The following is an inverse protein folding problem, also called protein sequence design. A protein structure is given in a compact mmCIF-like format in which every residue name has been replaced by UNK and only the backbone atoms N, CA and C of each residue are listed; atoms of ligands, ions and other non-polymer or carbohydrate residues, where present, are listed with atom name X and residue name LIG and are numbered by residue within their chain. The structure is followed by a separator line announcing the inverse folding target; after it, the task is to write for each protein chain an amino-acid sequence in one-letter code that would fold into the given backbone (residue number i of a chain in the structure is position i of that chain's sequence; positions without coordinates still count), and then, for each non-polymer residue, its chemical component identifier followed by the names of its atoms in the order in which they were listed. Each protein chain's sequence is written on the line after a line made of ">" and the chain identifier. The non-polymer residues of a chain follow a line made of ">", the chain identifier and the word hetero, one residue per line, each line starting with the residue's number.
data_IF_832054578439
#
_entry.id   IF_832054578439
#
_cell.length_a   1.000
_cell.length_b   1.000
_cell.length_c   1.000
_cell.angle_alpha   90.00
_cell.angle_beta   90.00
_cell.angle_gamma   90.00
#
_symmetry.space_group_name_H-M   'P 1'
#
loop_
_entity.id
_entity.type
_entity.pdbx_description
1 polymer ?
#
# COMPACT_ATOMS: atom_id res chain seq x y z
N UNK A 1 -30.96 5.68 -16.89
CA UNK A 1 -32.49 5.16 -16.87
C UNK A 1 -33.06 6.65 -16.54
N UNK A 2 -33.72 6.84 -17.46
CA UNK A 2 -34.72 8.46 -17.51
C UNK A 2 -35.99 7.92 -17.60
N UNK A 3 -36.48 7.98 -16.94
CA UNK A 3 -37.98 7.62 -16.11
C UNK A 3 -38.48 9.09 -16.29
N UNK A 4 -39.78 8.07 -17.43
CA UNK A 4 -40.83 9.76 -17.93
C UNK A 4 -42.22 8.93 -17.64
N UNK A 5 -42.73 9.91 -16.15
CA UNK A 5 -43.81 10.04 -15.47
C UNK A 5 -45.16 9.66 -16.01
N UNK A 6 -45.15 10.69 -17.37
CA UNK A 6 -46.55 10.73 -18.20
C UNK A 6 -46.91 9.60 -19.23
N UNK A 7 -45.69 8.65 -18.96
CA UNK A 7 -45.51 7.89 -20.26
C UNK A 7 -46.25 6.55 -19.31
N UNK A 8 -45.92 6.38 -18.09
CA UNK A 8 -46.30 5.52 -17.32
C UNK A 8 -47.59 6.04 -16.91
N UNK A 9 -47.74 6.96 -15.73
CA UNK A 9 -49.36 7.11 -15.42
C UNK A 9 -50.05 6.75 -17.13
N UNK A 10 -49.87 7.08 -18.04
CA UNK A 10 -50.91 6.68 -19.42
C UNK A 10 -50.70 5.20 -19.18
N UNK A 11 -50.07 4.41 -19.32
CA UNK A 11 -49.87 3.00 -19.18
C UNK A 11 -50.76 2.57 -18.03
N UNK A 12 -50.46 2.96 -16.73
CA UNK A 12 -51.12 2.68 -15.77
C UNK A 12 -52.38 2.87 -15.22
N UNK A 13 -52.99 4.20 -16.19
CA UNK A 13 -54.53 4.08 -16.16
C UNK A 13 -55.23 3.38 -17.39
N UNK A 14 -54.00 2.92 -18.33
CA UNK A 14 -55.21 2.09 -19.31
C UNK A 14 -54.61 0.51 -19.34
N UNK A 15 -53.93 0.06 -18.77
CA UNK A 15 -53.89 -0.99 -18.17
C UNK A 15 -53.40 -1.61 -16.68
N UNK A 16 -53.85 -1.12 -15.76
CA UNK A 16 -53.53 -1.20 -14.30
C UNK A 16 -52.73 -2.89 -14.00
N UNK A 17 -53.65 -3.89 -14.88
CA UNK A 17 -52.97 -4.98 -14.82
C UNK A 17 -52.22 -5.81 -15.17
N UNK A 18 -51.60 -5.30 -16.29
CA UNK A 18 -50.63 -5.30 -17.20
C UNK A 18 -49.12 -4.68 -16.22
N UNK A 19 -49.41 -3.63 -15.50
CA UNK A 19 -48.48 -3.08 -15.39
C UNK A 19 -48.18 -3.73 -13.53
N UNK A 20 -49.36 -4.36 -13.13
CA UNK A 20 -49.28 -5.27 -11.69
C UNK A 20 -48.10 -6.59 -11.84
N UNK A 21 -48.67 -7.07 -13.17
CA UNK A 21 -48.17 -8.21 -13.97
C UNK A 21 -46.76 -7.82 -14.07
N UNK A 22 -46.25 -6.78 -14.43
CA UNK A 22 -44.98 -6.41 -14.66
C UNK A 22 -44.09 -6.62 -13.74
N UNK A 23 -44.54 -5.80 -12.77
CA UNK A 23 -44.01 -5.66 -11.27
C UNK A 23 -43.86 -6.69 -10.60
N UNK A 24 -45.35 -7.80 -10.00
CA UNK A 24 -45.35 -8.82 -9.46
C UNK A 24 -44.24 -9.86 -10.23
N UNK A 25 -44.87 -10.32 -11.79
CA UNK A 25 -44.87 -11.41 -12.33
C UNK A 25 -45.94 -12.79 -11.86
N UNK A 26 -45.87 -13.49 -11.72
CA UNK A 26 -46.24 -14.84 -11.25
C UNK A 26 -46.30 -14.52 -9.65
N UNK A 27 -45.71 -14.08 -8.73
CA UNK A 27 -45.54 -13.64 -7.57
C UNK A 27 -44.55 -14.46 -6.59
N UNK A 28 -43.83 -15.14 -7.51
CA UNK A 28 -42.79 -16.28 -6.67
C UNK A 28 -41.48 -16.42 -7.69
N UNK A 29 -41.60 -15.77 -8.56
CA UNK A 29 -39.99 -16.64 -9.29
C UNK A 29 -40.33 -15.32 -10.15
N UNK A 30 -40.83 -14.62 -10.85
CA UNK A 30 -41.21 -13.86 -12.32
C UNK A 30 -41.32 -12.38 -11.64
N UNK A 31 -41.27 -11.35 -12.44
CA UNK A 31 -41.54 -9.92 -12.47
C UNK A 31 -40.25 -8.93 -11.83
N UNK A 32 -40.33 -7.90 -11.84
CA UNK A 32 -39.33 -7.12 -11.96
C UNK A 32 -38.60 -7.02 -10.77
N UNK A 33 -39.78 -7.07 -9.49
CA UNK A 33 -39.29 -6.90 -8.19
C UNK A 33 -38.27 -7.63 -7.53
N UNK A 34 -38.64 -9.53 -8.40
CA UNK A 34 -38.18 -10.37 -7.64
C UNK A 34 -37.25 -10.67 -8.04
N UNK A 35 -36.69 -10.01 -10.00
CA UNK A 35 -35.74 -10.37 -10.59
C UNK A 35 -34.45 -9.09 -9.83
N UNK A 36 -34.83 -8.12 -9.56
CA UNK A 36 -34.01 -6.59 -8.79
C UNK A 36 -33.65 -7.61 -7.27
N UNK A 37 -34.34 -8.28 -6.87
CA UNK A 37 -34.29 -8.72 -5.51
C UNK A 37 -33.06 -10.13 -5.96
N UNK A 38 -32.73 -10.56 -6.48
CA UNK A 38 -32.81 -11.79 -6.92
C UNK A 38 -30.90 -11.01 -7.59
N UNK A 39 -30.42 -10.26 -8.06
CA UNK A 39 -29.53 -9.22 -8.48
C UNK A 39 -28.90 -8.68 -7.66
N UNK A 40 -29.41 -7.88 -6.42
CA UNK A 40 -29.12 -7.47 -5.47
C UNK A 40 -28.46 -8.22 -4.55
N UNK A 41 -29.35 -9.47 -3.87
CA UNK A 41 -28.99 -10.47 -3.22
C UNK A 41 -27.46 -11.03 -3.84
N UNK A 42 -27.13 -11.46 -5.30
CA UNK A 42 -26.11 -12.09 -6.11
C UNK A 42 -24.68 -11.03 -5.64
N UNK A 43 -25.19 -9.84 -5.76
CA UNK A 43 -23.73 -8.50 -5.84
C UNK A 43 -23.70 -8.25 -4.69
N UNK A 44 -24.43 -8.40 -3.32
CA UNK A 44 -23.95 -8.69 -2.29
C UNK A 44 -23.82 -10.06 -1.34
N UNK A 45 -23.51 -11.22 -1.93
CA UNK A 45 -23.07 -12.48 -1.82
C UNK A 45 -21.55 -12.07 -1.30
N UNK A 46 -21.55 -12.84 -0.16
CA UNK A 46 -20.22 -12.48 0.86
C UNK A 46 -19.24 -13.57 0.31
N UNK A 47 -19.69 -14.28 -0.74
CA UNK A 47 -18.80 -15.42 -0.85
C UNK A 47 -18.08 -14.91 -2.86
N UNK A 48 -19.08 -14.98 -3.45
CA UNK A 48 -19.11 -14.52 -4.64
C UNK A 48 -19.56 -13.68 -5.17
N UNK A 49 -20.06 -12.03 -4.79
CA UNK A 49 -20.43 -11.27 -4.90
C UNK A 49 -19.37 -10.16 -5.59
N UNK A 50 -19.71 -9.25 -6.68
CA UNK A 50 -19.01 -8.33 -6.86
C UNK A 50 -18.50 -7.60 -6.49
N UNK A 51 -19.39 -7.13 -5.33
CA UNK A 51 -18.43 -6.22 -4.35
C UNK A 51 -17.66 -6.91 -2.68
N UNK A 52 -18.10 -8.55 -2.86
CA UNK A 52 -17.00 -9.14 -2.10
C UNK A 52 -15.61 -9.39 -2.44
N UNK A 53 -15.75 -9.88 -4.05
CA UNK A 53 -14.51 -9.86 -5.19
C UNK A 53 -13.69 -8.57 -5.08
N UNK A 54 -13.78 -7.88 -5.07
CA UNK A 54 -13.09 -6.59 -5.11
C UNK A 54 -12.60 -5.80 -3.60
N UNK A 55 -13.64 -6.42 -2.51
CA UNK A 55 -13.00 -6.35 -1.18
C UNK A 55 -11.98 -6.99 -1.01
N UNK A 56 -11.71 -8.47 -1.75
CA UNK A 56 -11.22 -9.36 -1.14
C UNK A 56 -9.98 -9.38 -2.11
N UNK A 57 -9.91 -8.38 -3.06
CA UNK A 57 -8.67 -8.46 -4.24
C UNK A 57 -7.98 -6.76 -3.70
N UNK A 58 -8.75 -6.53 -3.26
CA UNK A 58 -8.54 -4.79 -2.12
C UNK A 58 -7.37 -5.38 -1.61
N UNK A 59 -7.89 -6.57 -0.24
CA UNK A 59 -7.28 -7.25 0.58
C UNK A 59 -5.89 -7.77 0.25
N UNK A 60 -5.98 -8.50 -0.84
CA UNK A 60 -4.75 -9.31 -1.27
C UNK A 60 -3.64 -8.07 -1.48
N UNK A 61 -4.12 -7.54 -2.55
CA UNK A 61 -2.96 -5.81 -2.47
C UNK A 61 -2.67 -5.41 -1.56
N UNK A 62 -3.59 -5.00 -0.25
CA UNK A 62 -2.40 -4.38 0.65
C UNK A 62 -2.16 -5.67 1.53
N UNK A 63 -1.74 -7.11 1.66
CA UNK A 63 -1.15 -7.97 1.81
C UNK A 63 0.46 -7.95 1.37
N UNK A 64 0.11 -7.75 0.04
CA UNK A 64 1.21 -7.81 -0.67
C UNK A 64 2.06 -6.62 -0.38
N UNK A 65 1.69 -5.60 -0.34
CA UNK A 65 2.04 -3.87 -0.23
C UNK A 65 2.76 -4.38 1.70
N UNK A 66 1.95 -4.70 2.65
CA UNK A 66 2.85 -4.68 3.93
C UNK A 66 4.08 -5.72 3.62
N UNK A 67 4.01 -7.05 2.60
CA UNK A 67 4.99 -7.57 2.79
C UNK A 67 5.98 -6.99 1.69
N UNK A 68 6.16 -6.30 1.15
CA UNK A 68 7.12 -5.32 0.40
C UNK A 68 7.66 -4.47 1.28
N UNK A 69 7.12 -3.76 2.14
CA UNK A 69 7.25 -2.66 2.73
C UNK A 69 8.07 -3.59 4.32
N UNK A 70 8.02 -4.85 5.00
CA UNK A 70 8.66 -5.25 5.28
C UNK A 70 10.06 -5.49 5.06
N UNK A 71 10.05 -6.45 3.59
CA UNK A 71 11.32 -6.44 3.04
C UNK A 71 12.33 -5.03 2.71
N UNK A 72 11.51 -3.92 2.39
CA UNK A 72 12.56 -2.12 2.50
C UNK A 72 12.55 -2.16 4.18
N UNK A 73 12.04 -2.36 5.10
CA UNK A 73 12.51 -1.98 5.95
C UNK A 73 14.11 -2.96 6.96
N UNK A 74 13.87 -4.31 6.23
CA UNK A 74 14.92 -4.88 6.54
C UNK A 74 16.45 -4.70 5.28
N UNK A 75 16.00 -3.95 4.56
CA UNK A 75 17.02 -3.63 3.38
C UNK A 75 17.87 -2.44 4.14
N UNK A 76 16.68 -1.78 4.19
CA UNK A 76 16.93 -0.18 4.89
C UNK A 76 18.10 -0.48 6.46
N UNK A 77 17.19 -1.43 7.57
CA UNK A 77 18.39 -1.28 8.56
C UNK A 77 19.73 -2.18 8.09
N UNK A 78 19.68 -3.27 7.54
CA UNK A 78 21.04 -3.74 7.11
C UNK A 78 21.94 -2.59 6.43
N UNK A 79 21.28 -2.05 5.52
CA UNK A 79 22.12 -0.50 4.62
C UNK A 79 22.20 0.26 5.95
N UNK A 80 21.62 1.17 6.69
CA UNK A 80 22.03 1.57 8.04
C UNK A 80 23.02 1.09 9.06
N UNK A 81 23.36 -0.39 9.56
CA UNK A 81 24.13 -1.14 10.02
C UNK A 81 25.35 -1.06 9.14
N UNK A 82 25.52 -1.33 7.85
CA UNK A 82 26.90 -1.34 6.98
C UNK A 82 27.27 0.34 7.09
N UNK A 83 26.03 0.95 6.78
CA UNK A 83 26.74 2.70 6.89
C UNK A 83 27.35 2.97 8.38
N UNK A 84 27.09 2.36 9.48
CA UNK A 84 27.46 2.93 11.27
C UNK A 84 28.77 1.84 10.88
N UNK A 85 28.59 0.79 10.59
CA UNK A 85 30.36 -0.13 10.44
C UNK A 85 31.32 0.45 9.62
N UNK A 86 31.02 1.29 8.10
CA UNK A 86 31.57 2.05 8.00
C UNK A 86 32.54 3.26 8.32
N UNK A 87 31.69 4.31 9.03
CA UNK A 87 31.80 5.23 9.62
C UNK A 87 32.44 4.98 10.91
N UNK A 88 32.58 3.96 11.54
CA UNK A 88 33.56 3.46 12.31
C UNK A 88 35.09 3.05 11.98
N UNK A 89 34.79 2.50 10.85
CA UNK A 89 36.03 1.70 10.85
C UNK A 89 36.90 3.20 10.10
N UNK A 90 36.13 4.42 9.18
CA UNK A 90 36.73 5.65 8.78
C UNK A 90 37.27 6.68 10.14
N UNK A 91 36.75 6.39 11.42
CA UNK A 91 37.02 7.55 12.32
C UNK A 91 38.13 6.74 12.95
N UNK A 92 38.35 5.37 12.97
CA UNK A 92 39.34 4.35 13.87
C UNK A 92 40.59 4.62 12.70
N UNK A 93 40.33 4.81 11.14
CA UNK A 93 42.16 5.04 10.34
C UNK A 93 42.34 6.40 10.58
N UNK A 94 40.89 7.28 10.71
CA UNK A 94 41.25 8.24 10.91
C UNK A 94 41.91 8.80 11.96
N UNK A 95 41.34 8.34 13.17
CA UNK A 95 42.60 8.45 14.20
C UNK A 95 44.54 7.88 14.74
N UNK A 96 43.97 6.69 13.42
CA UNK A 96 45.62 6.15 13.28
C UNK A 96 46.38 7.35 12.58
N UNK A 97 45.91 7.87 11.39
CA UNK A 97 46.79 8.65 10.55
C UNK A 97 47.26 10.11 11.45
N UNK A 98 45.60 10.53 12.84
CA UNK A 98 46.19 11.43 13.34
C UNK A 98 47.61 11.14 14.25
N UNK A 99 47.55 10.27 14.49
CA UNK A 99 48.80 9.52 15.89
C UNK A 99 49.92 9.51 14.75
N UNK A 100 49.90 8.95 13.79
CA UNK A 100 51.08 8.51 12.82
C UNK A 100 51.62 10.29 12.62
N UNK A 101 50.76 11.07 12.01
CA UNK A 101 51.15 12.89 11.93
C UNK A 101 51.79 13.22 12.94
N UNK A 102 51.08 12.91 14.11
CA UNK A 102 51.83 13.34 15.36
C UNK A 102 53.21 13.05 16.05
N UNK A 103 53.16 11.50 15.75
CA UNK A 103 54.50 11.33 15.77
C UNK A 103 55.43 11.69 14.93
N UNK A 104 55.50 12.06 13.61
CA UNK A 104 56.00 11.82 12.54
C UNK A 104 56.58 13.56 13.02
N UNK A 105 55.57 14.62 13.18
CA UNK A 105 55.58 15.78 13.70
C UNK A 105 56.70 15.59 14.44
N UNK A 106 56.23 15.03 15.80
CA UNK A 106 57.82 14.85 17.02
C UNK A 106 58.75 14.11 16.65
N UNK A 107 58.80 13.31 15.63
CA UNK A 107 60.61 12.97 15.13
C UNK A 107 61.12 14.14 14.69
N UNK A 108 60.19 14.52 13.26
CA UNK A 108 60.66 15.90 12.98
C UNK A 108 61.63 17.33 13.89
N UNK A 109 60.39 17.30 15.14
CA UNK A 109 60.88 18.32 15.56
C UNK A 109 62.40 17.65 16.89
N UNK A 110 62.31 16.53 17.48
CA UNK A 110 63.63 16.05 17.95
C UNK A 110 64.74 16.09 17.09
N UNK A 111 64.79 15.59 15.42
CA UNK A 111 65.52 15.65 15.27
C UNK A 111 66.20 17.17 14.48
N UNK A 112 65.04 18.08 14.99
CA UNK A 112 66.06 19.62 14.38
C UNK A 112 66.46 19.77 15.84
N UNK A 113 66.23 19.11 17.29
CA UNK A 113 67.46 19.49 18.17
C UNK A 113 68.43 18.62 18.46
N UNK A 114 69.60 18.44 17.37
CA UNK A 114 70.77 18.01 17.80
C UNK A 114 72.01 18.97 17.14
N UNK A 115 72.35 20.04 18.47
CA UNK A 115 73.15 20.74 18.20
C UNK A 115 72.78 22.53 18.96
N UNK A 116 72.81 22.43 20.33
CA UNK A 116 72.92 24.07 21.11
C UNK A 116 73.39 23.45 22.35
N UNK A 117 74.24 23.15 22.35
CA UNK A 117 75.59 23.05 23.34
C UNK A 117 77.08 23.32 23.17
N UNK A 118 77.83 24.23 23.36
CA UNK A 118 79.70 24.70 23.26
C UNK A 118 79.42 26.15 22.61
#
# INVERSE_FOLDING_TARGET
>A
LDFKPDKFNKILNASPAEVAEFFKGDGFTTGFTNTLKRELGNLENPSFGVLANRKRGIREKVDRYNKQIDQKQRQLEKKEENLRNKFANLESKMAGLKNQGAAVQGIGAAMKVPGGEG
#
